data_IF_283992118532
#
_entry.id   IF_283992118532
#
_cell.length_a   1.000
_cell.length_b   1.000
_cell.length_c   1.000
_cell.angle_alpha   90.00
_cell.angle_beta   90.00
_cell.angle_gamma   90.00
#
_symmetry.space_group_name_H-M   'P 1'
#
loop_
_entity.id
_entity.type
_entity.pdbx_description
1 polymer ?
#
# COMPACT_ATOMS: atom_id res chain seq x y z
N UNK A 1 28.84 -35.42 -8.19
CA UNK A 1 28.02 -34.36 -8.19
C UNK A 1 27.32 -34.27 -9.01
N UNK A 2 25.43 -34.51 -8.65
CA UNK A 2 24.84 -34.51 -10.15
C UNK A 2 24.13 -33.05 -10.12
N UNK A 3 24.77 -32.29 -11.50
CA UNK A 3 23.92 -31.10 -11.77
C UNK A 3 22.94 -30.82 -12.08
N UNK A 4 22.13 -31.98 -12.28
CA UNK A 4 20.79 -32.15 -12.63
C UNK A 4 19.80 -31.91 -11.03
N UNK A 5 20.33 -32.10 -9.83
CA UNK A 5 19.74 -32.18 -8.95
C UNK A 5 19.64 -30.85 -8.21
N UNK A 6 20.88 -30.41 -8.01
CA UNK A 6 21.04 -28.91 -8.22
C UNK A 6 20.01 -28.04 -8.95
N UNK A 7 19.77 -28.47 -10.22
CA UNK A 7 18.62 -26.91 -10.93
C UNK A 7 17.35 -28.16 -10.55
N UNK A 8 17.12 -28.87 -10.19
CA UNK A 8 15.63 -29.22 -9.58
C UNK A 8 15.13 -28.71 -8.10
N UNK A 9 16.79 -28.59 -7.72
CA UNK A 9 16.08 -27.73 -6.10
C UNK A 9 16.27 -26.23 -6.53
N UNK A 10 16.69 -25.31 -7.34
CA UNK A 10 17.09 -24.44 -7.55
C UNK A 10 15.36 -23.66 -8.00
N UNK A 11 15.10 -24.70 -9.26
CA UNK A 11 13.56 -24.22 -9.50
C UNK A 11 12.01 -24.74 -8.94
N UNK A 12 12.63 -25.15 -7.40
CA UNK A 12 10.98 -25.53 -6.66
C UNK A 12 11.04 -24.15 -5.88
N UNK A 13 11.48 -22.87 -5.77
CA UNK A 13 11.47 -21.90 -4.91
C UNK A 13 11.89 -20.95 -4.96
N UNK A 14 11.21 -20.28 -6.23
CA UNK A 14 10.96 -19.21 -6.73
C UNK A 14 9.72 -19.04 -6.93
N UNK A 15 8.95 -19.27 -5.58
CA UNK A 15 7.99 -18.37 -4.87
C UNK A 15 7.53 -17.13 -5.49
N UNK A 16 7.05 -16.95 -6.24
CA UNK A 16 6.63 -15.24 -7.20
C UNK A 16 6.13 -14.28 -5.83
N UNK A 17 7.19 -13.50 -5.87
CA UNK A 17 7.11 -12.70 -4.90
C UNK A 17 5.85 -11.97 -4.62
N UNK A 18 5.08 -11.71 -3.55
CA UNK A 18 3.64 -10.76 -3.23
C UNK A 18 4.47 -9.48 -3.33
N UNK A 19 3.08 -8.41 -3.93
CA UNK A 19 2.90 -6.97 -3.18
C UNK A 19 2.14 -6.85 -2.18
N UNK A 20 2.05 -6.28 -1.42
CA UNK A 20 1.68 -6.20 0.06
C UNK A 20 1.68 -4.46 0.21
N UNK A 21 0.44 -3.73 0.57
CA UNK A 21 -0.10 -2.60 0.74
C UNK A 21 -0.46 -2.80 1.91
N UNK A 22 0.71 -1.65 2.81
CA UNK A 22 0.24 -1.46 3.99
C UNK A 22 -0.51 0.06 4.22
N UNK A 23 -1.46 0.35 4.69
CA UNK A 23 -2.01 1.80 3.69
C UNK A 23 -3.17 2.48 4.99
N UNK A 24 -2.85 3.88 5.35
CA UNK A 24 -4.08 4.37 6.53
C UNK A 24 -4.98 4.24 5.28
N UNK A 25 -6.02 4.44 6.79
CA UNK A 25 -7.39 4.88 5.90
C UNK A 25 -7.57 6.36 5.76
N UNK A 26 -7.96 7.24 6.62
CA UNK A 26 -8.75 8.42 6.55
C UNK A 26 -7.37 9.81 5.88
N UNK A 27 -8.48 9.81 4.40
CA UNK A 27 -7.52 10.48 3.58
C UNK A 27 -6.80 10.18 2.47
N UNK A 28 -6.26 8.85 2.81
CA UNK A 28 -5.55 8.05 2.13
C UNK A 28 -6.06 7.06 1.03
N UNK A 29 -7.35 6.29 1.76
CA UNK A 29 -8.04 5.32 1.08
C UNK A 29 -9.35 6.05 0.95
N UNK A 30 -10.01 6.07 2.25
CA UNK A 30 -11.20 6.82 2.60
C UNK A 30 -11.62 8.20 2.44
N UNK A 31 -12.55 8.78 2.29
CA UNK A 31 -12.30 10.16 2.31
C UNK A 31 -14.05 10.43 2.08
N UNK A 32 -14.02 11.61 3.35
CA UNK A 32 -15.64 11.98 3.45
C UNK A 32 -16.09 12.87 1.79
N UNK A 33 -17.80 13.41 1.66
CA UNK A 33 -18.20 13.52 0.23
C UNK A 33 -16.98 14.89 -0.03
N UNK A 34 -16.96 15.66 0.81
CA UNK A 34 -16.48 17.11 0.18
C UNK A 34 -14.94 17.01 -0.27
N UNK A 35 -14.38 15.93 -0.15
CA UNK A 35 -13.03 15.54 -1.27
C UNK A 35 -13.39 14.70 -2.66
N UNK A 36 -14.72 14.71 -3.38
CA UNK A 36 -14.88 14.22 -4.08
C UNK A 36 -15.72 15.64 -4.97
N UNK A 37 -15.26 15.56 -6.48
CA UNK A 37 -15.96 16.45 -7.68
C UNK A 37 -17.37 15.71 -7.83
N UNK A 38 -17.62 16.86 -8.66
CA UNK A 38 -19.04 16.32 -9.32
C UNK A 38 -19.13 15.64 -10.18
N UNK A 39 -19.57 14.46 -10.54
CA UNK A 39 -19.54 13.37 -11.64
C UNK A 39 -18.87 12.49 -11.55
N UNK A 40 -18.19 12.25 -10.17
CA UNK A 40 -17.35 10.81 -9.84
C UNK A 40 -18.43 10.45 -9.18
N UNK A 41 -17.79 9.03 -9.40
CA UNK A 41 -18.65 7.48 -9.25
C UNK A 41 -18.33 7.23 -7.85
N UNK A 42 -19.04 7.80 -6.79
CA UNK A 42 -18.68 7.46 -5.19
C UNK A 42 -19.89 6.30 -5.02
N UNK A 43 -18.85 5.63 -4.15
CA UNK A 43 -19.56 4.65 -3.78
C UNK A 43 -19.43 4.17 -1.87
N UNK A 44 -20.53 4.49 -1.08
CA UNK A 44 -20.27 4.48 0.41
C UNK A 44 -19.68 3.65 1.27
N UNK A 45 -18.74 3.81 1.88
CA UNK A 45 -17.91 2.71 2.41
C UNK A 45 -17.87 2.36 4.55
N UNK A 46 -18.87 3.16 4.76
CA UNK A 46 -18.86 3.29 5.90
C UNK A 46 -20.32 4.31 6.19
N UNK A 47 -20.72 3.59 7.33
CA UNK A 47 -22.28 3.81 7.93
C UNK A 47 -22.34 4.21 9.48
N UNK A 48 -22.72 4.94 9.73
CA UNK A 48 -22.77 5.41 11.57
C UNK A 48 -24.22 6.19 11.14
N UNK A 49 -24.94 5.39 11.96
CA UNK A 49 -26.09 6.00 12.31
C UNK A 49 -27.42 5.75 11.61
N UNK A 50 -27.03 5.07 10.19
CA UNK A 50 -27.63 5.40 9.09
C UNK A 50 -27.12 6.31 8.14
N UNK A 51 -26.39 6.91 8.29
CA UNK A 51 -25.72 8.01 7.80
C UNK A 51 -24.25 7.26 7.09
N UNK A 52 -24.10 7.87 5.51
CA UNK A 52 -23.06 7.82 4.85
C UNK A 52 -21.87 8.23 4.68
N UNK A 53 -20.49 8.17 5.79
CA UNK A 53 -19.41 8.61 6.50
C UNK A 53 -18.50 8.85 5.68
N UNK A 54 -18.08 7.86 5.03
CA UNK A 54 -17.00 7.68 4.13
C UNK A 54 -17.29 6.85 3.19
N UNK A 55 -16.70 7.62 1.49
CA UNK A 55 -16.51 6.64 0.47
C UNK A 55 -15.14 6.32 -0.02
N UNK A 56 -15.13 5.75 -1.21
CA UNK A 56 -14.44 5.38 -2.01
C UNK A 56 -14.53 5.84 -3.53
N UNK A 57 -13.89 5.54 -4.52
CA UNK A 57 -14.05 5.96 -6.27
C UNK A 57 -14.42 4.22 -6.24
N UNK A 58 -15.29 4.00 -7.12
CA UNK A 58 -15.73 2.89 -7.88
C UNK A 58 -14.24 2.02 -8.16
N UNK A 59 -13.52 2.33 -8.79
CA UNK A 59 -12.62 2.32 -9.05
C UNK A 59 -11.57 1.58 -8.03
N UNK A 60 -11.40 2.29 -7.23
CA UNK A 60 -10.51 2.16 -5.60
C UNK A 60 -11.06 1.05 -4.89
N UNK A 61 -12.19 1.13 -4.76
CA UNK A 61 -13.21 0.09 -4.44
C UNK A 61 -13.01 -1.63 -4.78
N UNK A 62 -13.21 -1.24 -6.00
CA UNK A 62 -13.01 -2.87 -6.96
C UNK A 62 -11.56 -3.26 -6.85
N UNK A 63 -10.31 -2.88 -6.51
CA UNK A 63 -9.12 -2.84 -6.43
C UNK A 63 -8.97 -3.52 -5.13
N UNK A 64 -9.25 -2.50 -4.50
CA UNK A 64 -9.55 -3.16 -2.69
C UNK A 64 -10.05 -4.21 -2.48
N UNK A 65 -10.95 -4.72 -3.24
CA UNK A 65 -11.79 -6.29 -3.24
C UNK A 65 -11.09 -6.76 -3.53
N UNK A 66 -10.87 -6.86 -4.78
CA UNK A 66 -10.09 -7.56 -5.74
C UNK A 66 -8.80 -8.00 -5.36
N UNK A 67 -7.91 -7.48 -4.50
CA UNK A 67 -6.88 -6.97 -3.83
C UNK A 67 -6.71 -7.41 -2.37
N UNK A 68 -7.99 -7.36 -1.59
CA UNK A 68 -7.87 -7.62 -0.27
C UNK A 68 -7.01 -8.43 0.76
N UNK A 69 -6.24 -9.70 -0.27
CA UNK A 69 -5.45 -10.54 0.84
C UNK A 69 -4.07 -9.77 1.14
N UNK A 70 -3.61 -8.85 0.01
CA UNK A 70 -2.58 -7.97 -0.01
C UNK A 70 -2.51 -6.53 0.64
N UNK A 71 -3.83 -5.90 0.21
CA UNK A 71 -3.69 -5.10 1.20
C UNK A 71 -4.27 -5.19 2.89
N UNK A 72 -3.45 -4.26 3.44
CA UNK A 72 -3.21 -4.11 4.82
C UNK A 72 -3.47 -2.89 5.51
N UNK A 73 -4.89 -2.52 5.82
CA UNK A 73 -5.42 -1.34 6.20
C UNK A 73 -4.45 -1.05 7.85
N UNK A 74 -3.83 0.53 8.12
CA UNK A 74 -2.98 0.29 9.42
C UNK A 74 -3.06 1.39 9.52
N UNK A 75 -4.85 1.53 10.68
CA UNK A 75 -5.16 2.97 10.91
C UNK A 75 -5.24 3.49 12.51
N UNK A 76 -5.56 4.64 13.14
CA UNK A 76 -5.27 4.65 14.27
C UNK A 76 -7.03 4.78 14.57
N UNK A 77 -7.99 4.43 13.96
CA UNK A 77 -8.98 3.95 14.02
C UNK A 77 -9.01 3.11 15.08
N UNK A 78 -10.33 3.04 16.14
CA UNK A 78 -10.55 1.72 17.06
C UNK A 78 -11.28 0.93 16.38
N UNK A 79 -10.72 -0.48 16.87
CA UNK A 79 -11.53 -1.77 16.47
C UNK A 79 -13.34 -1.89 15.69
N UNK A 80 -13.66 -0.87 16.77
CA UNK A 80 -15.22 -0.46 16.65
C UNK A 80 -15.43 0.64 15.67
N UNK A 81 -14.38 1.48 15.19
CA UNK A 81 -14.44 2.37 14.30
C UNK A 81 -14.05 1.69 12.64
N UNK A 82 -12.71 0.71 13.08
CA UNK A 82 -13.04 -0.05 11.94
C UNK A 82 -13.62 -0.69 11.32
N UNK A 83 -14.63 -1.41 11.80
CA UNK A 83 -15.15 -2.83 11.97
C UNK A 83 -16.40 -1.99 10.74
N UNK A 84 -16.74 -1.10 10.92
CA UNK A 84 -17.62 0.65 9.89
C UNK A 84 -17.22 0.44 8.48
N UNK A 85 -16.02 0.09 8.34
CA UNK A 85 -15.05 0.27 6.55
C UNK A 85 -15.89 -0.76 6.15
N UNK A 86 -16.59 -1.05 5.59
CA UNK A 86 -16.71 -2.54 5.43
C UNK A 86 -15.78 -2.89 4.27
N UNK A 87 -15.14 -1.96 2.91
CA UNK A 87 -14.32 -3.18 1.96
C UNK A 87 -12.86 -3.75 2.39
N UNK A 88 -12.81 -3.27 4.18
CA UNK A 88 -11.27 -3.68 4.54
C UNK A 88 -11.67 -4.71 5.12
N UNK A 89 -12.79 -5.39 5.66
CA UNK A 89 -13.30 -6.00 6.29
C UNK A 89 -12.92 -7.75 5.82
N UNK A 90 -12.53 -7.41 4.37
CA UNK A 90 -11.99 -8.65 3.59
C UNK A 90 -10.84 -8.88 3.48
N UNK A 91 -10.19 -8.00 4.25
CA UNK A 91 -8.64 -8.12 4.37
C UNK A 91 -8.13 -9.36 5.26
N UNK A 92 -6.95 -9.75 4.78
CA UNK A 92 -6.39 -10.94 5.51
C UNK A 92 -5.65 -10.39 6.87
N UNK A 93 -5.15 -9.25 6.62
CA UNK A 93 -4.45 -8.26 7.85
C UNK A 93 -5.13 -7.01 8.14
N UNK A 94 -5.21 -6.76 9.12
CA UNK A 94 -5.53 -5.34 9.83
C UNK A 94 -4.75 -4.89 11.04
N UNK A 95 -3.94 -3.52 10.62
CA UNK A 95 -3.65 -2.84 12.13
C UNK A 95 -4.08 -1.85 12.46
N UNK A 96 -5.36 -2.15 13.84
CA UNK A 96 -5.77 -0.61 14.03
C UNK A 96 -5.55 -0.05 15.61
N UNK A 97 -6.13 1.06 15.84
CA UNK A 97 -5.78 1.34 17.15
C UNK A 97 -4.31 1.88 17.08
N UNK A 98 -3.61 2.31 16.55
CA UNK A 98 -2.41 2.64 15.94
C UNK A 98 -1.41 1.84 16.25
N UNK A 99 -1.87 0.40 15.72
CA UNK A 99 -1.23 -0.22 16.27
C UNK A 99 -1.42 -1.57 17.37
N UNK A 100 -1.74 -0.78 18.05
CA UNK A 100 -2.66 -1.59 19.42
C UNK A 100 -2.89 -3.01 19.60
N UNK A 101 -3.38 -3.07 18.01
CA UNK A 101 -4.47 -4.35 18.01
C UNK A 101 -4.08 -4.75 16.20
N UNK A 102 -4.09 -6.09 15.89
CA UNK A 102 -3.69 -6.72 15.29
C UNK A 102 -4.78 -7.65 14.68
N UNK A 103 -5.70 -8.02 13.58
CA UNK A 103 -6.44 -8.83 13.11
C UNK A 103 -5.83 -9.62 12.23
N UNK A 104 -5.77 -10.69 12.00
CA UNK A 104 -5.95 -11.73 11.19
C UNK A 104 -7.26 -12.44 10.57
N UNK A 105 -6.83 -12.85 9.51
CA UNK A 105 -8.29 -12.95 9.26
C UNK A 105 -9.86 -12.64 9.76
N UNK A 106 -9.79 -11.62 10.17
CA UNK A 106 -11.27 -10.52 10.94
C UNK A 106 -10.34 -11.29 12.56
N UNK A 107 -9.93 -11.80 12.99
CA UNK A 107 -9.93 -12.19 14.14
C UNK A 107 -8.44 -11.31 15.35
N UNK A 108 -8.74 -11.31 16.17
CA UNK A 108 -7.94 -10.09 17.48
C UNK A 108 -6.58 -11.34 17.27
N UNK A 109 -5.21 -10.83 16.78
CA UNK A 109 -4.11 -11.86 16.96
C UNK A 109 -3.94 -11.49 18.70
N UNK A 110 -3.44 -13.29 19.29
CA UNK A 110 -3.57 -13.01 20.58
C UNK A 110 -2.32 -12.32 21.01
N UNK A 111 -0.86 -13.01 20.31
CA UNK A 111 0.45 -13.03 20.84
C UNK A 111 1.05 -11.72 20.35
N UNK A 112 -0.14 -10.97 19.50
CA UNK A 112 0.44 -9.49 19.72
C UNK A 112 -0.40 -8.79 20.61
N UNK A 113 -1.61 -8.67 21.73
CA UNK A 113 -2.09 -8.51 22.08
C UNK A 113 -1.32 -8.78 23.30
N UNK A 114 -0.66 -10.11 24.10
CA UNK A 114 0.01 -10.42 24.61
C UNK A 114 1.34 -9.33 24.58
N UNK A 115 1.92 -9.27 23.46
CA UNK A 115 3.20 -8.74 23.34
C UNK A 115 2.44 -6.86 24.06
N UNK A 116 1.50 -6.43 23.06
CA UNK A 116 0.73 -5.00 24.07
C UNK A 116 0.28 -5.00 25.39
N UNK A 117 0.31 -5.89 26.12
CA UNK A 117 -0.51 -5.77 27.09
C UNK A 117 1.17 -5.81 28.11
N UNK A 118 2.08 -6.42 27.74
CA UNK A 118 3.10 -7.00 28.63
C UNK A 118 4.01 -5.50 28.54
N UNK A 119 3.93 -4.57 27.36
CA UNK A 119 4.97 -3.38 27.01
C UNK A 119 3.64 -2.26 27.56
N UNK A 120 2.84 -1.99 27.78
CA UNK A 120 1.48 -1.07 28.25
C UNK A 120 1.34 -1.14 29.87
N UNK A 121 1.04 -2.23 30.34
CA UNK A 121 1.13 -2.23 31.78
C UNK A 121 1.85 -2.00 32.51
N UNK A 122 3.33 -1.76 32.52
CA UNK A 122 4.10 -1.16 33.09
C UNK A 122 3.82 0.48 33.36
N UNK A 123 3.07 1.06 32.14
CA UNK A 123 2.43 2.80 32.14
C UNK A 123 1.60 2.77 32.42
N UNK A 124 0.83 2.19 33.13
CA UNK A 124 -0.17 2.20 33.93
C UNK A 124 -0.81 3.54 34.79
N UNK A 125 0.22 3.85 35.31
CA UNK A 125 0.07 5.32 36.17
C UNK A 125 0.22 6.58 35.21
N UNK A 126 1.35 6.67 34.01
CA UNK A 126 1.68 7.35 33.13
C UNK A 126 -0.02 7.80 32.21
N UNK A 127 -0.49 6.61 31.98
CA UNK A 127 -2.06 6.82 31.01
C UNK A 127 -2.81 7.57 32.23
N UNK A 128 -3.37 7.55 33.55
CA UNK A 128 -3.83 8.30 34.47
C UNK A 128 -2.92 9.60 34.47
N UNK A 129 -1.78 9.82 34.73
CA UNK A 129 -1.07 11.26 34.89
C UNK A 129 -1.71 12.01 33.40
N UNK A 130 -1.31 11.54 32.23
CA UNK A 130 -1.38 11.47 30.61
C UNK A 130 -3.41 12.26 30.59
N UNK A 131 -3.93 11.68 31.51
CA UNK A 131 -5.42 11.82 31.74
C UNK A 131 -5.62 13.02 31.90
N UNK A 132 -5.31 13.15 33.10
CA UNK A 132 -5.38 14.19 34.30
C UNK A 132 -4.81 15.18 33.98
N UNK A 133 -3.48 15.29 33.23
CA UNK A 133 -2.77 16.45 32.69
C UNK A 133 -3.63 17.15 31.94
N UNK A 134 -3.85 16.53 30.50
CA UNK A 134 -4.64 16.62 29.74
C UNK A 134 -5.88 17.65 30.05
N UNK A 135 -6.13 17.04 31.31
CA UNK A 135 -7.71 17.23 31.48
C UNK A 135 -7.84 18.64 32.31
N UNK A 136 -7.09 18.67 33.02
CA UNK A 136 -6.56 20.19 33.73
C UNK A 136 -5.96 21.09 33.36
N UNK A 137 -5.07 20.92 32.47
CA UNK A 137 -4.17 21.99 31.53
C UNK A 137 -4.56 22.58 30.57
N UNK A 138 -5.63 21.74 29.90
CA UNK A 138 -5.77 22.21 28.91
C UNK A 138 -7.78 22.38 28.78
N UNK A 139 -7.90 22.14 29.81
CA UNK A 139 -9.64 22.32 30.24
C UNK A 139 -10.66 23.26 29.35
N UNK A 140 -9.96 24.21 29.38
CA UNK A 140 -10.65 25.45 28.39
C UNK A 140 -10.46 25.42 26.26
N UNK A 141 -9.30 24.78 26.25
CA UNK A 141 -8.86 24.70 25.24
C UNK A 141 -9.55 22.99 24.00
N UNK A 142 -9.78 22.13 25.16
CA UNK A 142 -10.30 20.63 24.74
C UNK A 142 -11.95 21.29 24.23
N UNK A 143 -12.21 20.43 23.00
CA UNK A 143 -13.19 20.03 22.57
C UNK A 143 -13.97 19.05 23.32
N UNK A 144 -13.22 17.97 23.31
CA UNK A 144 -13.53 16.60 23.94
C UNK A 144 -12.35 16.26 24.99
N UNK A 145 -12.89 15.71 26.51
CA UNK A 145 -11.81 15.63 27.56
C UNK A 145 -11.11 14.21 26.95
N UNK A 146 -9.70 14.35 27.17
CA UNK A 146 -8.71 13.57 27.30
C UNK A 146 -9.52 11.95 28.07
N UNK A 147 -9.06 10.73 27.04
CA UNK A 147 -9.25 9.53 27.92
C UNK A 147 -8.53 8.42 27.03
N UNK A 148 -8.35 7.41 27.39
CA UNK A 148 -7.66 6.21 26.92
C UNK A 148 -8.32 5.63 26.08
N UNK A 149 -8.50 5.34 24.52
CA UNK A 149 -8.47 4.91 23.57
C UNK A 149 -7.77 3.66 23.11
N UNK A 150 -8.14 2.75 23.23
CA UNK A 150 -7.22 1.06 23.25
C UNK A 150 -6.23 1.32 24.01
N UNK A 151 -4.78 1.58 23.48
CA UNK A 151 -3.38 1.48 24.26
C UNK A 151 -3.20 2.91 23.89
N UNK A 152 -3.92 4.39 23.66
CA UNK A 152 -2.78 5.48 23.78
C UNK A 152 -4.23 6.48 24.17
N UNK A 153 -3.64 7.86 24.96
CA UNK A 153 -4.26 8.82 25.27
C UNK A 153 -5.05 9.82 24.07
N UNK A 154 -5.90 9.66 23.76
CA UNK A 154 -6.43 10.88 22.60
C UNK A 154 -7.04 11.92 23.48
N UNK A 155 -7.12 13.40 22.59
CA UNK A 155 -8.04 14.43 23.30
C UNK A 155 -8.47 14.93 21.97
N UNK A 156 -9.59 15.86 22.09
CA UNK A 156 -9.63 16.90 20.72
C UNK A 156 -9.55 18.35 21.26
N UNK A 157 -8.72 19.13 20.38
CA UNK A 157 -8.79 20.38 21.24
C UNK A 157 -9.45 21.58 19.90
N UNK A 158 -9.51 22.57 20.41
CA UNK A 158 -10.37 23.63 19.69
C UNK A 158 -9.62 23.76 18.17
N UNK A 159 -10.00 24.73 17.13
CA UNK A 159 -9.32 24.90 16.16
C UNK A 159 -8.39 26.13 16.43
N UNK A 160 -7.17 26.46 16.06
CA UNK A 160 -6.31 27.52 16.46
C UNK A 160 -5.47 27.35 17.68
N UNK A 161 -5.74 26.05 18.38
CA UNK A 161 -5.16 25.37 19.74
C UNK A 161 -3.55 25.01 19.53
N UNK A 162 -3.34 24.27 18.67
CA UNK A 162 -2.68 23.46 17.85
C UNK A 162 -0.77 23.78 18.75
N UNK A 163 -0.99 25.12 18.45
CA UNK A 163 0.70 25.49 18.70
C UNK A 163 0.62 25.87 19.94
N UNK A 164 -0.30 26.33 20.93
CA UNK A 164 0.00 26.14 22.02
C UNK A 164 0.04 25.07 22.75
N UNK A 165 -0.75 23.68 22.37
CA UNK A 165 -1.05 22.58 23.38
C UNK A 165 0.60 21.93 22.71
N UNK A 166 1.01 22.11 21.56
CA UNK A 166 2.19 21.41 21.38
C UNK A 166 3.48 21.97 21.67
N UNK A 167 3.99 23.21 21.91
CA UNK A 167 4.57 24.10 22.89
C UNK A 167 4.50 23.16 24.62
N UNK A 168 3.23 22.93 24.82
CA UNK A 168 3.01 22.66 26.20
C UNK A 168 3.45 21.34 26.43
N UNK A 169 3.09 20.24 25.44
CA UNK A 169 3.46 18.94 25.37
C UNK A 169 5.17 18.43 25.16
N UNK A 170 5.67 19.87 24.25
CA UNK A 170 7.11 19.54 24.41
C UNK A 170 8.18 19.18 25.92
N UNK A 171 7.43 20.17 26.64
CA UNK A 171 7.82 20.37 28.31
C UNK A 171 8.00 19.02 29.02
N UNK A 172 6.93 17.90 27.99
CA UNK A 172 6.57 16.67 28.39
C UNK A 172 8.28 15.98 28.42
N UNK A 173 8.75 15.26 29.93
CA UNK A 173 10.01 14.53 29.65
C UNK A 173 9.66 13.40 29.56
N UNK A 174 9.20 12.26 28.93
CA UNK A 174 8.66 10.79 28.88
C UNK A 174 9.55 10.23 28.26
N UNK A 175 10.38 9.79 28.29
CA UNK A 175 11.24 8.93 26.82
C UNK A 175 10.45 7.54 26.37
N UNK A 176 9.55 7.05 27.15
CA UNK A 176 9.03 5.88 26.59
C UNK A 176 7.67 6.21 25.73
N UNK A 177 7.99 7.56 25.85
CA UNK A 177 6.03 8.02 25.39
C UNK A 177 6.22 8.92 24.09
N UNK A 178 5.05 9.11 23.07
CA UNK A 178 5.50 9.88 21.99
C UNK A 178 4.42 11.15 21.49
N UNK A 179 4.54 11.75 21.44
CA UNK A 179 3.32 12.47 21.26
C UNK A 179 2.96 13.27 19.91
N UNK A 180 1.94 13.57 19.49
CA UNK A 180 1.34 13.90 17.99
C UNK A 180 0.25 14.58 18.02
N UNK A 181 -0.08 15.17 17.69
CA UNK A 181 -0.98 16.60 16.98
C UNK A 181 -1.44 16.37 15.80
N UNK A 182 -2.11 15.78 15.19
CA UNK A 182 -2.89 15.64 13.70
C UNK A 182 -3.74 16.45 13.70
N UNK A 183 -4.04 17.96 13.05
CA UNK A 183 -5.30 18.63 13.04
C UNK A 183 -5.30 19.34 14.37
N UNK A 184 -6.93 19.00 14.81
CA UNK A 184 -7.24 19.27 16.55
C UNK A 184 -7.01 18.02 17.18
N UNK A 185 -6.58 16.82 16.48
CA UNK A 185 -6.39 15.22 17.57
C UNK A 185 -5.36 14.95 17.88
N UNK A 186 -5.46 15.14 19.18
CA UNK A 186 -4.05 15.00 20.24
C UNK A 186 -3.79 13.52 20.86
N UNK A 187 -2.99 13.19 20.64
CA UNK A 187 -2.33 11.81 20.83
C UNK A 187 -1.25 11.68 21.87
N UNK A 188 -1.05 11.01 22.62
CA UNK A 188 -0.09 10.56 23.75
C UNK A 188 0.07 8.99 23.59
N UNK A 189 1.11 8.51 23.26
CA UNK A 189 1.17 6.80 22.95
C UNK A 189 2.15 6.80 23.26
N UNK A 190 2.57 5.32 24.37
CA UNK A 190 4.00 4.38 24.66
C UNK A 190 4.10 4.38 22.92
N UNK A 191 5.93 4.54 22.98
CA UNK A 191 6.20 4.01 21.39
C UNK A 191 6.64 2.86 20.91
N UNK A 192 6.03 1.72 21.62
CA UNK A 192 5.70 0.48 21.21
C UNK A 192 4.42 0.12 20.41
N UNK A 193 3.38 1.57 20.96
CA UNK A 193 2.33 1.33 20.29
C UNK A 193 2.13 2.13 19.33
N UNK A 194 2.69 1.58 17.78
CA UNK A 194 2.78 2.13 16.60
C UNK A 194 2.57 1.64 15.65
N UNK A 195 2.01 2.08 14.20
CA UNK A 195 1.27 1.53 12.94
C UNK A 195 3.21 0.74 12.89
N UNK A 196 4.27 1.49 12.88
CA UNK A 196 5.66 1.19 12.30
C UNK A 196 5.85 -0.42 13.14
N UNK A 197 5.96 -0.30 14.66
CA UNK A 197 6.14 -1.62 15.25
C UNK A 197 5.26 -2.23 14.69
N UNK A 198 3.95 -2.71 14.68
CA UNK A 198 2.91 -3.75 14.36
C UNK A 198 2.94 -3.87 12.74
N UNK A 199 3.16 -2.91 11.80
CA UNK A 199 3.59 -3.36 10.40
C UNK A 199 5.16 -4.18 10.29
N UNK A 200 6.37 -3.81 11.53
CA UNK A 200 6.81 -4.71 11.35
C UNK A 200 6.86 -6.14 11.88
N UNK A 201 5.87 -6.46 12.59
CA UNK A 201 5.34 -7.69 12.84
C UNK A 201 4.81 -8.44 12.07
N UNK A 202 3.91 -8.00 11.44
CA UNK A 202 3.07 -8.44 10.24
C UNK A 202 3.97 -9.06 9.17
N UNK A 203 4.73 -7.92 8.79
CA UNK A 203 5.32 -8.09 7.44
C UNK A 203 6.96 -9.40 7.79
N UNK A 204 7.13 -9.86 9.06
CA UNK A 204 7.54 -10.84 9.57
C UNK A 204 6.63 -11.98 9.52
N UNK A 205 5.38 -11.94 9.96
CA UNK A 205 4.64 -13.00 9.84
C UNK A 205 4.54 -13.75 8.29
N UNK A 206 3.96 -12.59 7.53
CA UNK A 206 4.07 -12.71 5.84
C UNK A 206 5.50 -12.76 5.24
N UNK A 207 6.77 -12.81 5.85
CA UNK A 207 7.60 -13.16 4.77
C UNK A 207 8.29 -11.60 4.19
N UNK A 208 9.32 -11.64 4.48
CA UNK A 208 10.49 -9.99 4.49
C UNK A 208 10.68 -10.24 3.24
N UNK A 209 11.13 -11.78 2.24
CA UNK A 209 11.06 -11.64 0.94
C UNK A 209 10.10 -11.13 -0.48
N UNK A 210 9.05 -11.10 0.11
CA UNK A 210 8.34 -10.14 -0.63
C UNK A 210 8.23 -8.64 -0.69
N UNK A 211 7.41 -7.92 -1.76
CA UNK A 211 7.00 -6.55 -2.03
C UNK A 211 6.46 -5.76 -1.10
N UNK A 212 6.61 -4.87 -0.19
CA UNK A 212 5.89 -4.17 0.55
C UNK A 212 6.36 -2.56 0.51
N UNK A 213 4.63 -2.24 0.36
CA UNK A 213 4.14 -0.72 -0.21
C UNK A 213 3.55 0.20 1.16
N UNK A 214 4.12 1.11 1.01
CA UNK A 214 3.65 1.82 2.60
C UNK A 214 2.30 2.98 2.08
N UNK A 215 1.38 3.42 2.50
CA UNK A 215 0.93 4.53 1.99
C UNK A 215 0.26 5.46 3.37
N UNK A 216 0.13 6.56 3.33
CA UNK A 216 -0.49 7.50 4.53
C UNK A 216 -0.31 9.05 4.23
N UNK A 217 -1.15 10.12 5.03
CA UNK A 217 -0.90 11.15 4.89
C UNK A 217 -0.76 12.09 5.78
N UNK A 218 -0.78 11.59 7.01
CA UNK A 218 -0.36 12.01 8.96
C UNK A 218 0.57 11.99 9.15
N UNK A 219 1.18 12.91 10.36
CA UNK A 219 2.53 12.73 10.68
C UNK A 219 2.20 11.32 11.51
N UNK A 220 1.25 10.63 12.17
CA UNK A 220 1.81 9.11 12.57
C UNK A 220 1.89 7.94 11.56
N UNK A 221 1.81 8.04 10.13
CA UNK A 221 2.45 7.50 9.66
C UNK A 221 3.63 7.93 8.93
N UNK A 222 4.60 8.84 9.46
CA UNK A 222 6.04 9.11 8.91
C UNK A 222 6.60 8.02 9.23
N UNK A 223 6.43 7.48 10.19
CA UNK A 223 7.73 6.37 10.67
C UNK A 223 7.32 5.00 9.95
N UNK A 224 5.78 4.95 9.33
CA UNK A 224 5.22 3.54 8.85
C UNK A 224 6.46 3.65 7.47
N UNK A 225 5.66 5.08 7.10
CA UNK A 225 6.53 5.38 5.18
C UNK A 225 7.97 5.19 5.03
N UNK A 226 8.75 5.55 6.48
CA UNK A 226 10.26 5.03 6.32
C UNK A 226 10.52 3.55 6.42
N UNK A 227 9.46 2.50 6.63
CA UNK A 227 9.68 1.25 6.40
C UNK A 227 10.28 1.19 5.30
N UNK A 228 10.08 1.72 3.80
CA UNK A 228 10.52 1.65 2.40
C UNK A 228 12.21 1.42 2.04
N UNK A 229 12.44 2.26 2.95
CA UNK A 229 14.06 2.29 2.51
C UNK A 229 14.45 1.15 3.09
N UNK A 230 14.36 0.34 4.12
CA UNK A 230 14.53 -0.88 4.80
C UNK A 230 14.27 -2.39 3.87
N UNK A 231 13.14 -2.45 3.16
CA UNK A 231 12.42 -3.61 2.00
C UNK A 231 12.97 -3.36 0.59
N UNK A 232 13.55 -4.52 0.05
CA UNK A 232 13.96 -4.48 -1.33
C UNK A 232 12.75 -4.30 -1.95
N UNK A 233 12.96 -3.28 -3.20
CA UNK A 233 11.52 -2.63 -3.79
C UNK A 233 10.72 -2.17 -3.24
N UNK A 234 10.49 -1.41 -1.71
CA UNK A 234 9.79 -1.12 -1.09
C UNK A 234 9.94 0.70 -1.35
N UNK A 235 8.28 0.57 -1.34
CA UNK A 235 8.10 1.88 -1.83
C UNK A 235 7.00 2.60 -0.97
N UNK A 236 6.77 3.91 -1.04
CA UNK A 236 5.73 4.81 0.38
C UNK A 236 5.73 5.79 -0.96
N UNK A 237 3.87 6.19 -0.60
CA UNK A 237 3.18 6.84 -1.12
C UNK A 237 2.21 7.77 -0.25
N UNK A 238 2.63 9.16 -0.72
CA UNK A 238 1.63 10.16 0.15
C UNK A 238 1.58 11.06 -0.81
N UNK A 239 0.39 11.49 -0.23
CA UNK A 239 -0.91 12.22 -1.05
C UNK A 239 -0.23 14.06 -0.48
N UNK A 240 0.04 14.63 -1.98
CA UNK A 240 0.73 16.03 -2.22
C UNK A 240 -0.14 16.96 -1.40
N UNK A 241 0.80 17.73 -0.71
CA UNK A 241 0.18 18.95 0.40
C UNK A 241 -0.08 18.04 1.68
N UNK A 242 -0.20 16.84 2.32
CA UNK A 242 -0.01 16.16 3.08
C UNK A 242 1.20 16.42 4.53
N UNK A 243 1.11 16.81 5.87
CA UNK A 243 2.19 16.27 6.93
C UNK A 243 2.98 14.94 6.55
N UNK A 244 2.70 13.97 6.29
CA UNK A 244 3.67 13.11 6.04
C UNK A 244 4.74 13.37 4.69
N UNK A 245 3.97 13.51 3.65
CA UNK A 245 4.75 14.43 3.06
C UNK A 245 6.09 15.51 3.08
N UNK A 246 5.53 15.88 3.82
CA UNK A 246 6.69 17.60 4.34
C UNK A 246 8.16 16.82 5.45
N UNK A 247 7.31 15.45 6.08
CA UNK A 247 8.33 15.15 7.33
C UNK A 247 9.19 13.99 6.69
N UNK A 248 8.49 12.69 6.13
CA UNK A 248 9.20 11.58 5.23
C UNK A 248 10.01 12.44 5.20
N UNK A 249 11.52 11.35 5.54
CA UNK A 249 12.94 12.06 4.89
C UNK A 249 13.08 10.96 3.73
N UNK A 250 12.52 9.73 3.40
CA UNK A 250 12.28 8.83 2.42
C UNK A 250 12.33 8.99 0.80
N UNK A 251 14.03 8.63 0.54
CA UNK A 251 13.53 9.08 -1.15
C UNK A 251 13.30 7.86 -2.17
N UNK A 252 13.09 6.98 -1.55
CA UNK A 252 11.64 5.89 -1.93
C UNK A 252 10.66 6.68 -2.13
N UNK A 253 10.15 7.70 -1.25
CA UNK A 253 8.74 8.58 -1.35
C UNK A 253 8.11 9.27 -2.67
N UNK A 254 7.17 8.28 -2.83
CA UNK A 254 6.59 8.89 -4.07
C UNK A 254 5.10 9.97 -3.81
N UNK A 255 5.36 10.69 -4.37
CA UNK A 255 4.31 12.07 -4.05
C UNK A 255 2.82 11.46 -5.17
N UNK A 256 1.59 11.48 -5.02
CA UNK A 256 0.64 10.99 -5.19
C UNK A 256 -0.34 12.57 -5.58
N UNK A 257 -1.35 12.33 -6.15
CA UNK A 257 -2.71 13.42 -6.44
C UNK A 257 -3.24 13.71 -5.07
N UNK A 258 -3.61 14.45 -4.68
CA UNK A 258 -4.23 14.64 -3.20
C UNK A 258 -5.61 13.95 -3.33
N UNK A 259 -6.43 13.65 -2.19
CA UNK A 259 -7.88 12.79 -2.25
C UNK A 259 -7.92 11.89 -2.85
N UNK A 260 -9.32 11.53 -3.63
CA UNK A 260 -9.54 10.44 -4.65
C UNK A 260 -8.35 9.65 -5.34
N UNK A 261 -8.30 10.93 -6.36
CA UNK A 261 -6.90 10.53 -7.33
C UNK A 261 -5.66 9.65 -6.54
N UNK A 262 -5.59 10.34 -5.47
CA UNK A 262 -3.95 10.02 -4.69
C UNK A 262 -4.55 8.59 -4.70
N UNK A 263 -5.55 8.47 -4.06
CA UNK A 263 -5.55 6.39 -3.77
C UNK A 263 -6.23 5.89 -4.87
N UNK A 264 -6.05 6.07 -5.78
CA UNK A 264 -6.33 5.61 -7.18
C UNK A 264 -4.47 5.03 -7.69
N UNK A 265 -4.06 6.09 -7.66
CA UNK A 265 -2.83 6.41 -8.13
C UNK A 265 -1.85 5.28 -7.21
N UNK A 266 -2.22 5.58 -6.19
CA UNK A 266 -1.42 4.00 -5.30
C UNK A 266 -1.77 2.84 -5.51
N UNK A 267 -3.21 2.58 -5.40
CA UNK A 267 -3.43 1.23 -6.13
C UNK A 267 -3.23 0.48 -7.36
N UNK A 268 -3.60 1.76 -8.18
CA UNK A 268 -2.99 1.12 -9.56
C UNK A 268 -1.33 1.17 -9.78
N UNK A 269 -0.64 1.71 -9.36
CA UNK A 269 0.76 1.53 -9.20
C UNK A 269 1.76 0.45 -8.36
N UNK A 270 0.20 -0.20 -7.54
CA UNK A 270 1.13 -1.51 -7.05
C UNK A 270 0.57 -2.87 -7.84
N UNK A 271 -0.91 -2.69 -7.81
CA UNK A 271 -1.96 -3.60 -8.13
C UNK A 271 -2.11 -3.69 -9.49
N UNK A 272 -2.41 -2.90 -10.16
CA UNK A 272 -2.68 -2.65 -11.81
C UNK A 272 -1.33 -2.14 -12.30
N UNK A 273 0.27 -1.85 -11.37
CA UNK A 273 1.12 -1.44 -12.59
C UNK A 273 0.93 -1.91 -14.05
N UNK A 274 0.79 -1.11 -14.41
CA UNK A 274 0.92 -0.90 -15.93
C UNK A 274 1.17 -2.45 -17.10
N UNK A 275 0.29 -2.85 -16.23
CA UNK A 275 -0.23 -4.36 -16.28
C UNK A 275 -0.72 -4.95 -17.37
N UNK A 276 -1.70 -4.14 -18.01
CA UNK A 276 -2.47 -4.67 -19.01
C UNK A 276 -1.77 -5.21 -20.06
N UNK A 277 -0.81 -4.53 -20.15
CA UNK A 277 0.24 -5.50 -21.26
C UNK A 277 0.52 -7.02 -20.97
N UNK A 278 1.33 -7.03 -19.94
CA UNK A 278 1.16 -8.45 -18.79
C UNK A 278 -0.15 -9.13 -18.81
N UNK A 279 -0.77 -8.90 -17.94
CA UNK A 279 -1.90 -9.22 -17.89
C UNK A 279 -2.70 -9.65 -19.41
N UNK A 280 -2.85 -9.24 -20.21
CA UNK A 280 -3.70 -9.11 -21.05
C UNK A 280 -2.55 -10.51 -22.02
N UNK A 281 -1.19 -10.43 -22.04
CA UNK A 281 -0.41 -11.45 -21.98
C UNK A 281 -0.40 -12.79 -21.69
N UNK A 282 -0.97 -12.75 -20.20
CA UNK A 282 -0.97 -13.47 -19.12
C UNK A 282 -2.12 -14.46 -19.97
N UNK A 283 -3.33 -13.47 -19.72
CA UNK A 283 -4.76 -13.69 -20.41
C UNK A 283 -4.78 -14.49 -22.01
N UNK A 284 -3.93 -14.01 -22.92
CA UNK A 284 -3.62 -14.41 -24.40
C UNK A 284 -3.48 -15.78 -24.13
N UNK A 285 -2.00 -16.43 -23.16
CA UNK A 285 -1.52 -17.43 -22.87
C UNK A 285 -2.62 -18.24 -22.33
N UNK A 286 -3.50 -17.85 -21.30
CA UNK A 286 -4.32 -19.00 -21.08
C UNK A 286 -5.64 -18.97 -21.51
N UNK A 287 -6.30 -18.18 -22.64
CA UNK A 287 -6.91 -18.68 -23.74
C UNK A 287 -6.42 -19.55 -25.05
N UNK A 288 -4.69 -19.92 -24.79
CA UNK A 288 -4.45 -20.47 -25.68
C UNK A 288 -3.88 -19.46 -27.31
N UNK A 289 -3.95 -18.46 -27.11
CA UNK A 289 -3.64 -17.38 -28.06
C UNK A 289 -2.01 -17.40 -28.30
N UNK A 290 -1.23 -17.14 -27.01
CA UNK A 290 -0.35 -17.48 -27.34
C UNK A 290 0.32 -19.08 -26.64
N UNK A 291 2.20 -18.62 -26.69
CA UNK A 291 2.37 -19.99 -25.86
C UNK A 291 2.74 -20.08 -24.87
N UNK A 292 2.64 -20.41 -23.27
CA UNK A 292 2.35 -20.37 -22.45
C UNK A 292 3.98 -20.68 -21.63
N UNK A 293 4.91 -21.14 -22.12
CA UNK A 293 5.80 -21.83 -21.72
C UNK A 293 7.14 -20.46 -21.37
N UNK A 294 7.17 -19.40 -22.37
CA UNK A 294 7.80 -18.45 -21.21
C UNK A 294 7.45 -17.14 -22.52
N UNK A 295 7.75 -15.90 -22.26
CA UNK A 295 7.67 -14.64 -23.12
C UNK A 295 8.59 -14.60 -24.27
N UNK A 296 9.15 -15.11 -24.43
CA UNK A 296 10.46 -15.33 -25.46
C UNK A 296 9.57 -16.33 -26.60
N UNK A 297 8.76 -17.33 -26.18
CA UNK A 297 8.32 -18.04 -27.84
C UNK A 297 7.12 -17.44 -27.94
N UNK A 298 6.45 -16.40 -27.46
CA UNK A 298 5.70 -14.89 -28.12
C UNK A 298 6.37 -14.46 -29.07
N UNK A 299 7.71 -14.15 -28.68
CA UNK A 299 8.85 -13.49 -29.91
C UNK A 299 8.93 -14.31 -31.26
N UNK A 300 8.96 -15.58 -30.70
CA UNK A 300 9.47 -16.96 -32.13
C UNK A 300 8.39 -16.57 -32.77
N UNK A 301 6.96 -16.64 -32.54
CA UNK A 301 5.78 -17.19 -33.64
C UNK A 301 5.92 -15.70 -33.73
N UNK A 302 6.63 -14.11 -33.75
CA UNK A 302 6.06 -12.96 -33.98
C UNK A 302 7.73 -12.79 -34.77
N UNK A 303 8.58 -13.10 -34.34
CA UNK A 303 10.34 -12.93 -35.32
C UNK A 303 10.43 -14.38 -36.21
N UNK A 304 10.19 -14.68 -36.70
CA UNK A 304 10.29 -16.09 -37.59
C UNK A 304 11.64 -16.08 -37.89
N UNK A 305 12.65 -15.14 -38.19
CA UNK A 305 14.28 -15.01 -38.59
C UNK A 305 15.01 -14.35 -37.86
N UNK A 306 15.95 -14.78 -37.21
CA UNK A 306 16.89 -14.22 -35.83
C UNK A 306 17.70 -13.25 -36.82
N UNK A 307 17.51 -13.28 -37.70
CA UNK A 307 18.64 -12.57 -38.62
C UNK A 307 18.22 -11.08 -38.98
N UNK A 308 16.88 -11.04 -39.09
CA UNK A 308 16.00 -9.84 -38.72
C UNK A 308 15.86 -8.68 -37.72
N UNK A 309 16.60 -9.37 -36.44
CA UNK A 309 16.64 -8.65 -35.28
C UNK A 309 18.07 -7.17 -35.22
N UNK A 310 17.39 -6.22 -34.84
CA UNK A 310 18.27 -5.33 -35.21
C UNK A 310 19.63 -5.87 -33.58
N UNK A 311 20.67 -5.39 -34.06
CA UNK A 311 21.74 -5.49 -32.89
C UNK A 311 21.03 -4.80 -31.18
N UNK A 312 20.82 -4.03 -31.25
CA UNK A 312 20.28 -2.92 -30.33
C UNK A 312 19.17 -3.62 -29.66
N UNK A 313 18.07 -4.82 -29.79
CA UNK A 313 17.21 -5.64 -29.54
C UNK A 313 17.86 -6.89 -29.62
N UNK A 314 18.90 -7.06 -29.38
CA UNK A 314 19.93 -8.45 -29.11
C UNK A 314 19.37 -9.60 -28.25
N UNK A 315 18.75 -9.06 -27.08
CA UNK A 315 18.08 -9.72 -25.93
C UNK A 315 17.20 -10.24 -26.59
N UNK A 316 16.38 -9.94 -27.78
CA UNK A 316 15.67 -11.04 -28.60
C UNK A 316 16.25 -11.73 -29.74
N UNK A 317 17.21 -12.36 -29.12
CA UNK A 317 17.82 -13.49 -29.69
C UNK A 317 17.25 -15.04 -29.43
N UNK A 318 17.00 -16.13 -30.16
CA UNK A 318 16.23 -17.28 -29.65
C UNK A 318 16.63 -17.88 -28.63
N UNK A 319 17.93 -17.97 -28.19
CA UNK A 319 18.51 -18.73 -27.10
C UNK A 319 18.70 -18.00 -25.65
N UNK A 320 17.70 -16.40 -25.78
CA UNK A 320 18.07 -15.93 -24.45
C UNK A 320 16.43 -15.67 -24.07
N UNK A 321 15.25 -15.92 -25.35
CA UNK A 321 13.88 -15.73 -24.92
C UNK A 321 13.34 -17.15 -23.71
N UNK A 322 13.91 -18.13 -23.84
CA UNK A 322 13.91 -19.16 -22.85
C UNK A 322 13.96 -18.53 -21.49
N UNK A 323 14.99 -17.64 -21.13
CA UNK A 323 15.47 -17.16 -20.10
C UNK A 323 14.72 -15.60 -19.87
N UNK A 324 14.24 -14.96 -20.36
CA UNK A 324 13.80 -13.64 -20.35
C UNK A 324 12.59 -13.77 -19.50
N UNK A 325 12.53 -13.09 -18.56
CA UNK A 325 11.49 -12.84 -17.52
C UNK A 325 10.79 -12.08 -18.43
N UNK A 326 9.15 -12.53 -18.05
CA UNK A 326 8.18 -10.96 -18.29
C UNK A 326 8.30 -9.79 -18.33
N UNK A 327 9.01 -9.13 -16.61
CA UNK A 327 9.48 -8.16 -16.48
C UNK A 327 10.24 -7.61 -17.45
N UNK A 328 11.39 -7.80 -18.20
CA UNK A 328 12.49 -7.65 -18.96
C UNK A 328 11.67 -7.37 -20.10
N UNK A 329 10.50 -8.60 -20.96
CA UNK A 329 9.90 -8.34 -22.19
C UNK A 329 8.83 -7.03 -22.36
N UNK A 330 8.10 -6.83 -21.25
CA UNK A 330 7.69 -5.84 -21.13
C UNK A 330 8.21 -4.35 -21.18
N UNK A 331 9.36 -4.58 -20.61
CA UNK A 331 10.14 -3.35 -20.65
C UNK A 331 10.87 -3.23 -21.93
N UNK A 332 11.28 -4.30 -22.87
CA UNK A 332 12.01 -4.29 -24.29
C UNK A 332 10.60 -3.70 -25.47
N UNK A 333 9.47 -4.24 -24.61
CA UNK A 333 8.35 -3.47 -25.83
C UNK A 333 7.70 -2.05 -25.60
N UNK A 334 8.14 -1.57 -24.08
CA UNK A 334 8.01 -0.06 -23.50
C UNK A 334 8.66 0.88 -24.87
N UNK A 335 10.24 0.23 -24.60
CA UNK A 335 11.18 0.60 -25.13
C UNK A 335 11.44 1.13 -26.87
N UNK A 336 10.42 0.87 -27.11
CA UNK A 336 10.30 0.93 -28.93
C UNK A 336 10.51 -0.73 -29.78
N UNK A 337 10.40 -1.35 -28.94
CA UNK A 337 10.60 -3.05 -29.65
C UNK A 337 8.83 -3.41 -30.02
N UNK A 338 8.10 -2.88 -29.63
CA UNK A 338 6.54 -2.98 -30.30
C UNK A 338 6.98 -2.33 -31.62
N UNK A 339 7.21 -0.75 -31.51
CA UNK A 339 7.06 0.46 -32.62
C UNK A 339 7.93 -0.31 -34.09
N UNK A 340 9.14 -1.44 -33.59
CA UNK A 340 9.94 -1.96 -34.18
C UNK A 340 8.93 -3.29 -35.08
N UNK A 341 8.86 -3.93 -34.00
CA UNK A 341 7.76 -5.19 -34.95
C UNK A 341 6.81 -4.94 -35.61
N UNK A 342 5.70 -3.63 -35.21
CA UNK A 342 4.69 -3.59 -36.33
C UNK A 342 5.25 -2.69 -37.60
N UNK A 343 6.46 -2.15 -37.99
CA UNK A 343 7.25 -1.53 -38.67
C UNK A 343 7.82 -2.54 -39.41
N UNK A 344 8.76 -3.42 -38.92
CA UNK A 344 9.87 -4.26 -40.20
C UNK A 344 9.08 -5.74 -40.34
N UNK A 345 8.53 -6.45 -39.59
CA UNK A 345 7.51 -7.38 -39.69
C UNK A 345 6.87 -8.17 -40.78
N UNK A 346 6.98 -8.37 -41.73
CA UNK A 346 6.32 -8.61 -43.10
C UNK A 346 5.46 -9.19 -42.63
N UNK A 347 5.53 -10.65 -41.86
CA UNK A 347 4.81 -11.71 -41.50
C UNK A 347 3.38 -11.57 -40.57
N UNK A 348 3.85 -10.64 -39.39
CA UNK A 348 2.83 -10.03 -38.25
C UNK A 348 1.52 -9.87 -39.37
N UNK A 349 0.94 -11.35 -38.72
CA UNK A 349 -0.41 -11.91 -39.02
C UNK A 349 -1.50 -10.96 -38.84
N UNK A 350 -2.45 -9.96 -39.89
CA UNK A 350 -2.93 -9.43 -39.49
C UNK A 350 -4.19 -9.06 -38.23
N UNK A 351 -4.17 -10.13 -37.30
CA UNK A 351 -4.70 -10.18 -36.47
C UNK A 351 -4.00 -10.16 -35.34
N UNK A 352 -2.81 -10.53 -35.44
CA UNK A 352 -1.32 -10.23 -34.40
C UNK A 352 -1.15 -8.96 -33.97
N UNK A 353 -1.37 -8.21 -35.42
CA UNK A 353 -1.05 -6.58 -34.98
C UNK A 353 -2.12 -6.10 -34.14
N UNK A 354 -3.67 -6.71 -35.12
CA UNK A 354 -4.48 -5.91 -34.19
C UNK A 354 -4.82 -6.02 -32.96
N UNK A 355 -4.48 -6.93 -31.91
CA UNK A 355 -4.12 -7.81 -31.19
C UNK A 355 -3.28 -6.73 -30.39
N UNK A 356 -2.38 -6.78 -30.84
CA UNK A 356 -1.60 -5.91 -30.45
C UNK A 356 -1.37 -4.28 -30.00
N UNK A 357 -1.67 -3.49 -31.58
CA UNK A 357 -2.18 -2.51 -31.05
C UNK A 357 -3.15 -2.24 -30.22
N UNK A 358 -4.27 -2.93 -29.74
CA UNK A 358 -5.85 -3.12 -29.13
C UNK A 358 -4.82 -2.78 -27.63
N UNK A 359 -4.22 -3.80 -27.54
CA UNK A 359 -2.66 -3.55 -25.88
C UNK A 359 -2.56 -2.43 -25.52
N UNK A 360 -1.81 -1.74 -26.93
CA UNK A 360 -1.18 -0.69 -27.06
C UNK A 360 -1.86 0.78 -26.55
N UNK A 361 -3.62 0.53 -27.42
CA UNK A 361 -4.47 1.59 -27.70
C UNK A 361 -5.43 1.72 -26.11
N UNK A 362 -5.88 0.36 -25.59
CA UNK A 362 -6.27 0.21 -24.27
C UNK A 362 -5.39 0.70 -23.36
N UNK A 363 -4.43 2.17 -23.56
CA UNK A 363 -3.39 2.47 -22.45
C UNK A 363 -3.43 3.98 -23.07
N UNK A 364 -4.14 4.80 -23.83
CA UNK A 364 -4.32 6.14 -24.13
C UNK A 364 -5.63 6.35 -23.11
#
# INVERSE_FOLDING_TARGET
MNYNKIKKEKSKNLKERQHYLLTDLDRTMVFSKRFFKEGEDLLPTEFQNGEVISYMTKEALRIVEEEASFVIPTTTRTLAEFKRVEPFQKCEWAIVGNGSIILHKGSILKEWTEHIEKVTKPLSEEYNFFVNWMNSTFQDVLECKAEIVEKFVFAKIKEGEQEAVKKKMAELNYSNWQFAIQRRKVYLMPKEVSKEAAAKYVIQQIGEDNHFYFAGDGILDVKLLNLSVKHLNGCAFSPFGSEAQQLASDKNLKIVSPFVEGAEQILRNIFIQDDSLSKTLFRLAREGKINRNCPGAVLGHIVPNEKEVPEKFALCKYSIYKEMSWEKFIKFLKEGGLEYFTKNVKRFGKKSKEDLERLVLEKQ
#
